data_IF_139736341303
#
_entry.id   IF_139736341303
#
_cell.length_a   1.000
_cell.length_b   1.000
_cell.length_c   1.000
_cell.angle_alpha   90.00
_cell.angle_beta   90.00
_cell.angle_gamma   90.00
#
_symmetry.space_group_name_H-M   'P 1'
#
loop_
_entity.id
_entity.type
_entity.pdbx_description
1 polymer ?
#
# COMPACT_ATOMS: atom_id res chain seq x y z
N UNK A 1 -10.12 -8.04 13.43
CA UNK A 1 -9.62 -7.58 14.49
C UNK A 1 -9.37 -8.39 16.04
N UNK A 2 -7.81 -8.26 16.25
CA UNK A 2 -7.90 -9.23 17.80
C UNK A 2 -8.07 -8.22 19.09
N UNK A 3 -8.78 -8.86 19.53
CA UNK A 3 -8.73 -7.77 21.00
C UNK A 3 -7.50 -8.02 21.69
N UNK A 4 -7.03 -6.77 22.53
CA UNK A 4 -6.40 -7.00 23.50
C UNK A 4 -4.53 -6.94 22.93
N UNK A 5 -4.73 -6.93 21.53
CA UNK A 5 -3.07 -6.87 20.88
C UNK A 5 -2.87 -5.16 20.84
N UNK A 6 -3.30 -4.60 20.55
CA UNK A 6 -3.12 -3.26 20.60
C UNK A 6 -3.31 -2.46 21.75
N UNK A 7 -1.82 -2.14 22.61
CA UNK A 7 -1.72 -1.34 23.94
C UNK A 7 -1.19 -0.20 23.78
N UNK A 8 -2.22 0.46 24.77
CA UNK A 8 -1.85 2.34 24.52
C UNK A 8 -0.62 2.69 25.20
N UNK A 9 0.04 1.87 26.25
CA UNK A 9 1.83 1.77 26.83
C UNK A 9 2.32 0.44 27.51
N UNK A 10 3.45 0.53 26.70
CA UNK A 10 4.42 -0.67 27.27
C UNK A 10 5.77 -0.03 28.12
N UNK A 11 5.48 -0.60 29.23
CA UNK A 11 6.55 -0.56 30.19
C UNK A 11 6.78 0.82 30.82
N UNK A 12 5.43 1.76 30.74
CA UNK A 12 5.28 2.77 30.95
C UNK A 12 5.47 3.97 30.24
N UNK A 13 5.69 3.48 28.98
CA UNK A 13 6.03 4.37 27.62
C UNK A 13 4.60 4.26 26.85
N UNK A 14 3.99 5.68 26.53
CA UNK A 14 2.92 5.19 25.54
C UNK A 14 3.36 4.76 24.23
N UNK A 15 2.40 3.95 23.17
CA UNK A 15 2.60 3.70 22.50
C UNK A 15 2.85 4.26 21.52
N UNK A 16 3.79 4.79 19.91
CA UNK A 16 4.11 5.01 19.34
C UNK A 16 3.28 4.71 18.28
N UNK A 17 3.03 3.51 17.75
CA UNK A 17 2.82 2.77 16.43
C UNK A 17 2.37 0.84 16.73
N UNK A 18 1.92 0.94 16.17
CA UNK A 18 1.75 -0.72 15.79
C UNK A 18 2.02 -0.83 14.67
N UNK A 19 3.30 -2.45 14.86
CA UNK A 19 3.31 -2.93 13.44
C UNK A 19 2.53 -4.21 13.53
N UNK A 20 2.49 -4.49 11.94
CA UNK A 20 1.67 -5.99 11.86
C UNK A 20 2.73 -6.27 10.47
N UNK A 21 2.93 -7.53 10.51
CA UNK A 21 4.07 -8.03 9.16
C UNK A 21 2.78 -9.11 8.63
N UNK A 22 2.65 -9.37 7.50
CA UNK A 22 2.44 -10.80 6.95
C UNK A 22 3.14 -10.66 5.58
N UNK A 23 3.58 -12.07 5.23
CA UNK A 23 4.18 -12.48 3.54
C UNK A 23 3.11 -13.34 3.19
N UNK A 24 2.42 -13.44 2.32
CA UNK A 24 1.58 -13.69 1.46
C UNK A 24 2.17 -14.42 0.13
N UNK A 25 2.01 -15.65 -0.12
CA UNK A 25 2.04 -16.08 -2.16
C UNK A 25 0.41 -16.84 -2.25
N UNK A 26 -0.63 -16.07 -1.24
CA UNK A 26 -2.46 -16.14 -1.66
C UNK A 26 -1.98 -15.26 -2.65
N UNK A 27 -2.94 -15.24 -3.75
CA UNK A 27 -3.79 -14.22 -4.22
C UNK A 27 -5.12 -14.48 -4.57
N UNK A 28 -5.66 -13.53 -4.84
CA UNK A 28 -7.22 -13.74 -5.28
C UNK A 28 -7.80 -13.47 -7.08
N UNK A 29 -8.29 -14.15 -7.32
CA UNK A 29 -8.24 -14.18 -9.02
C UNK A 29 -10.00 -12.89 -8.93
N UNK A 30 -10.43 -12.57 -10.40
CA UNK A 30 -11.17 -12.29 -10.41
C UNK A 30 -12.63 -12.30 -10.72
N UNK A 31 -12.41 -13.68 -9.95
CA UNK A 31 -13.95 -14.89 -9.58
C UNK A 31 -13.94 -15.05 -7.75
N UNK A 32 -13.20 -13.94 -7.09
CA UNK A 32 -12.98 -14.08 -5.86
C UNK A 32 -12.19 -15.60 -5.32
N UNK A 33 -12.05 -16.34 -6.30
CA UNK A 33 -10.95 -17.53 -5.81
C UNK A 33 -9.67 -17.58 -5.51
N UNK A 34 -9.44 -18.29 -4.78
CA UNK A 34 -7.99 -18.50 -3.89
C UNK A 34 -6.85 -19.11 -5.08
N UNK A 35 -5.97 -18.32 -5.47
CA UNK A 35 -4.89 -18.64 -6.18
C UNK A 35 -3.72 -19.13 -5.41
N UNK A 36 -3.30 -20.69 -4.82
CA UNK A 36 -2.44 -21.38 -4.54
C UNK A 36 -1.14 -21.42 -5.30
N UNK A 37 -0.15 -21.61 -4.61
CA UNK A 37 1.18 -21.82 -4.88
C UNK A 37 0.96 -23.54 -4.78
N UNK A 38 1.63 -23.78 -6.01
CA UNK A 38 1.93 -25.36 -6.34
C UNK A 38 3.55 -25.77 -6.19
N UNK A 39 3.48 -26.84 -5.75
CA UNK A 39 5.12 -27.31 -5.71
C UNK A 39 5.66 -27.81 -6.95
N UNK A 40 6.79 -27.02 -7.59
CA UNK A 40 7.86 -26.36 -8.28
C UNK A 40 6.87 -26.35 -9.50
N UNK A 41 6.10 -25.37 -9.25
CA UNK A 41 5.50 -24.47 -10.04
C UNK A 41 5.61 -22.94 -10.99
N UNK A 42 6.62 -22.94 -11.87
CA UNK A 42 7.29 -22.10 -12.38
C UNK A 42 6.60 -20.29 -12.32
N UNK A 43 5.02 -20.83 -13.28
CA UNK A 43 4.20 -19.77 -12.33
C UNK A 43 3.51 -19.41 -11.58
N UNK A 44 4.09 -20.22 -10.11
CA UNK A 44 3.52 -19.23 -8.59
C UNK A 44 4.26 -18.00 -8.64
N UNK A 45 3.25 -17.31 -8.05
CA UNK A 45 3.66 -15.88 -7.79
C UNK A 45 4.73 -15.47 -6.71
N UNK A 46 5.08 -14.49 -6.91
CA UNK A 46 6.48 -13.81 -5.94
C UNK A 46 5.21 -13.22 -4.73
N UNK A 47 5.83 -14.09 -3.53
CA UNK A 47 5.77 -13.73 -2.35
C UNK A 47 5.61 -11.84 -2.40
N UNK A 48 4.76 -11.35 -1.86
CA UNK A 48 4.26 -10.30 -1.25
C UNK A 48 4.23 -10.04 0.58
N UNK A 49 5.63 -9.50 0.73
CA UNK A 49 5.58 -8.96 2.20
C UNK A 49 4.31 -8.23 2.52
N UNK A 50 3.37 -7.28 3.46
CA UNK A 50 2.43 -7.16 4.32
C UNK A 50 3.00 -6.18 5.00
N UNK A 51 3.00 -4.88 5.29
CA UNK A 51 3.84 -4.48 6.42
C UNK A 51 2.62 -3.21 6.73
N UNK A 52 1.46 -3.51 7.79
CA UNK A 52 0.68 -2.21 8.60
C UNK A 52 1.08 -1.66 9.67
N UNK A 53 1.35 -0.76 9.40
CA UNK A 53 1.94 0.23 10.77
C UNK A 53 0.38 1.59 10.79
N UNK A 54 0.10 1.22 12.33
CA UNK A 54 -0.84 1.88 13.01
C UNK A 54 0.01 3.05 13.98
N UNK A 55 -0.13 4.78 13.47
CA UNK A 55 0.10 5.68 14.36
C UNK A 55 -0.55 5.47 15.68
N UNK A 56 -0.75 5.58 16.95
CA UNK A 56 -1.07 5.79 18.07
C UNK A 56 -2.18 7.07 17.71
N UNK A 57 -1.01 8.46 17.13
CA UNK A 57 -1.65 9.55 17.35
C UNK A 57 -1.57 9.92 15.86
N UNK A 58 -2.58 11.10 15.27
CA UNK A 58 -2.82 11.25 14.20
C UNK A 58 -1.67 12.49 14.05
N UNK A 59 -0.89 12.81 13.01
CA UNK A 59 0.17 13.32 12.85
C UNK A 59 0.55 13.98 11.58
N UNK A 60 -0.75 13.95 10.65
CA UNK A 60 -1.14 14.10 9.50
C UNK A 60 0.07 13.57 8.58
N UNK A 61 -0.19 13.59 7.16
CA UNK A 61 0.07 13.01 5.66
C UNK A 61 1.68 13.10 5.72
N UNK A 62 1.93 14.14 5.83
CA UNK A 62 3.97 14.81 5.57
C UNK A 62 4.83 14.17 6.84
N UNK A 63 3.91 14.11 8.35
CA UNK A 63 4.73 13.05 9.31
C UNK A 63 4.30 11.60 9.10
N UNK A 64 3.92 11.22 8.44
CA UNK A 64 3.90 9.40 8.02
C UNK A 64 4.53 9.25 6.53
N UNK A 65 4.68 10.29 5.82
CA UNK A 65 5.72 9.43 4.67
C UNK A 65 7.36 9.82 5.24
N UNK A 66 7.48 10.75 6.15
CA UNK A 66 8.48 11.06 6.98
C UNK A 66 8.71 9.75 7.97
N UNK A 67 7.67 9.64 8.13
CA UNK A 67 7.85 7.93 9.30
C UNK A 67 8.37 6.46 8.39
N UNK A 68 7.63 6.56 7.57
CA UNK A 68 8.10 5.77 6.67
C UNK A 68 9.42 5.52 5.53
N UNK A 69 9.60 6.40 5.39
CA UNK A 69 11.25 6.83 4.76
C UNK A 69 12.40 6.59 5.57
N UNK A 70 11.98 7.72 7.31
CA UNK A 70 13.00 7.17 7.89
C UNK A 70 13.38 5.91 9.07
N UNK A 71 11.82 5.36 9.25
CA UNK A 71 11.67 4.21 9.96
C UNK A 71 12.18 2.77 8.72
N UNK A 72 11.09 2.71 8.13
CA UNK A 72 11.43 1.03 7.41
C UNK A 72 11.77 1.40 6.07
N UNK A 73 12.07 2.51 5.24
CA UNK A 73 12.71 3.06 4.18
C UNK A 73 14.14 2.66 4.75
N UNK A 74 14.65 2.94 5.67
CA UNK A 74 16.11 2.81 5.88
C UNK A 74 16.71 1.36 6.18
N UNK A 75 15.65 0.49 6.75
CA UNK A 75 15.82 -0.53 7.12
C UNK A 75 15.70 -1.81 5.86
N UNK A 76 14.44 -1.58 4.77
CA UNK A 76 14.24 -1.86 3.79
C UNK A 76 15.17 -2.13 2.54
N UNK A 77 15.88 -0.94 3.07
CA UNK A 77 16.56 -0.32 1.41
C UNK A 77 16.28 -0.36 0.16
N UNK A 78 14.47 0.01 0.08
CA UNK A 78 13.96 -0.16 -1.26
C UNK A 78 15.00 0.61 -2.67
N UNK A 79 14.95 -0.42 -3.62
CA UNK A 79 15.62 0.23 -4.94
C UNK A 79 14.48 1.02 -5.70
N UNK A 80 13.46 1.31 -5.60
CA UNK A 80 12.15 2.43 -5.62
C UNK A 80 10.94 1.88 -4.96
N UNK A 81 10.06 3.18 -4.65
CA UNK A 81 9.11 3.60 -3.62
C UNK A 81 7.72 4.29 -4.68
N UNK A 82 6.89 3.19 -4.73
CA UNK A 82 5.83 3.83 -5.07
C UNK A 82 4.85 4.02 -4.25
N UNK A 83 4.09 4.93 -4.44
CA UNK A 83 3.45 5.86 -3.28
C UNK A 83 1.96 5.76 -4.06
N UNK A 84 0.78 5.48 -3.52
CA UNK A 84 -0.26 5.03 -3.89
C UNK A 84 -1.39 5.82 -2.77
N UNK A 85 -2.06 6.89 -3.13
CA UNK A 85 -3.21 7.10 -2.23
C UNK A 85 -4.59 5.95 -1.75
N UNK A 86 -4.99 6.07 -0.78
CA UNK A 86 -5.58 5.15 -0.06
C UNK A 86 -7.40 5.61 -1.21
N UNK A 87 -7.77 4.63 -1.70
CA UNK A 87 -8.51 5.00 -2.98
C UNK A 87 -8.66 4.34 -3.94
N UNK A 88 -7.50 4.92 -4.61
CA UNK A 88 -6.67 5.37 -5.89
C UNK A 88 -6.91 3.63 -6.38
N UNK A 89 -7.30 3.08 -7.57
CA UNK A 89 -7.16 2.09 -8.24
C UNK A 89 -6.39 2.50 -9.39
N UNK A 90 -5.08 1.34 -9.25
CA UNK A 90 -4.06 1.66 -10.07
C UNK A 90 -4.48 1.03 -11.98
N UNK A 91 -4.25 1.54 -13.04
CA UNK A 91 -4.34 0.97 -14.27
C UNK A 91 -3.33 -0.37 -14.42
N UNK A 92 -4.41 -1.07 -14.91
CA UNK A 92 -3.35 -2.53 -15.48
C UNK A 92 -1.52 -2.62 -15.44
N UNK A 93 -1.06 -1.72 -16.19
CA UNK A 93 0.32 -1.54 -16.31
C UNK A 93 0.71 -0.01 -15.56
N UNK A 94 0.19 0.50 -14.64
CA UNK A 94 0.35 1.84 -14.09
C UNK A 94 1.71 1.50 -13.47
N UNK A 95 1.55 0.50 -12.41
CA UNK A 95 2.83 0.59 -11.58
C UNK A 95 4.26 -0.20 -12.35
N UNK A 96 3.61 -1.01 -13.24
CA UNK A 96 4.79 -1.37 -14.01
C UNK A 96 5.77 -0.28 -14.79
N UNK A 97 4.59 0.74 -15.44
CA UNK A 97 5.07 1.88 -15.90
C UNK A 97 6.37 2.82 -15.41
N UNK A 98 5.29 2.93 -13.41
CA UNK A 98 6.54 3.50 -12.73
C UNK A 98 8.06 3.18 -12.52
N UNK A 99 8.06 1.58 -12.12
CA UNK A 99 8.99 1.31 -12.34
C UNK A 99 9.84 0.85 -13.18
N UNK A 100 9.58 0.62 -15.04
CA UNK A 100 10.49 0.63 -16.10
C UNK A 100 10.82 2.24 -15.90
N UNK A 101 10.17 3.30 -15.48
CA UNK A 101 11.11 4.59 -15.94
C UNK A 101 12.55 4.65 -15.10
N UNK A 102 12.57 3.93 -14.00
CA UNK A 102 13.24 3.66 -12.87
C UNK A 102 14.43 2.80 -13.41
N UNK A 103 13.89 1.43 -13.76
CA UNK A 103 14.59 0.70 -14.36
C UNK A 103 15.55 1.02 -15.52
N UNK A 104 14.91 1.93 -16.78
CA UNK A 104 15.61 2.40 -17.68
C UNK A 104 16.44 3.74 -17.43
N UNK A 105 16.42 4.01 -16.57
CA UNK A 105 17.37 5.77 -16.47
C UNK A 105 17.70 5.73 -14.85
N UNK A 106 19.04 5.51 -14.72
CA UNK A 106 19.79 5.10 -13.20
C UNK A 106 19.45 6.79 -12.79
N UNK A 107 19.24 7.93 -13.69
CA UNK A 107 19.82 9.16 -12.91
C UNK A 107 18.49 9.96 -12.83
N UNK A 108 17.06 9.26 -13.56
CA UNK A 108 15.90 9.81 -12.34
C UNK A 108 15.66 9.70 -11.31
N UNK A 109 15.28 10.89 -10.61
CA UNK A 109 14.99 10.91 -9.31
C UNK A 109 13.32 10.80 -8.90
N UNK A 110 12.66 10.72 -9.90
CA UNK A 110 11.10 10.58 -9.51
C UNK A 110 10.28 10.19 -11.05
N UNK A 111 9.32 9.69 -10.99
CA UNK A 111 8.14 9.68 -12.06
C UNK A 111 6.56 9.84 -11.18
N UNK A 112 5.33 9.81 -11.97
CA UNK A 112 4.37 9.94 -11.98
C UNK A 112 3.23 9.67 -13.21
N UNK A 113 2.09 8.84 -12.72
CA UNK A 113 1.11 9.01 -13.36
C UNK A 113 0.30 9.96 -13.10
N UNK A 114 -0.74 9.62 -14.20
CA UNK A 114 -2.03 10.93 -14.31
C UNK A 114 -3.00 9.66 -12.90
N UNK A 115 -3.62 10.60 -12.68
CA UNK A 115 -4.78 10.49 -11.77
C UNK A 115 -6.49 10.97 -12.25
N UNK A 116 -7.03 10.27 -12.34
CA UNK A 116 -8.39 10.79 -12.98
C UNK A 116 -9.37 10.22 -12.01
N UNK A 117 -10.48 11.14 -11.69
CA UNK A 117 -12.02 10.47 -11.13
C UNK A 117 -12.49 9.53 -11.97
N UNK A 118 -13.21 8.50 -11.26
CA UNK A 118 -13.97 7.65 -12.09
C UNK A 118 -15.72 8.62 -12.35
N UNK A 119 -15.51 8.95 -13.19
CA UNK A 119 -16.74 9.60 -13.32
C UNK A 119 -17.58 9.03 -13.66
N UNK A 120 -19.01 8.02 -13.67
CA UNK A 120 -20.07 7.44 -14.17
C UNK A 120 -21.06 8.30 -14.78
N UNK A 121 -20.65 9.28 -15.53
CA UNK A 121 -21.44 10.53 -15.75
C UNK A 121 -22.14 11.36 -14.87
N UNK A 122 -21.80 11.19 -13.59
CA UNK A 122 -22.27 12.01 -12.75
C UNK A 122 -24.09 11.52 -12.15
N UNK A 123 -24.27 9.89 -12.41
CA UNK A 123 -25.49 9.16 -11.43
C UNK A 123 -25.31 9.34 -10.19
N UNK A 124 -24.09 9.62 -9.44
CA UNK A 124 -24.15 9.44 -8.33
C UNK A 124 -24.35 10.95 -7.20
N UNK A 125 -24.68 12.08 -8.71
CA UNK A 125 -25.37 13.07 -7.70
C UNK A 125 -26.60 12.93 -7.80
N UNK A 126 -27.23 12.25 -8.11
CA UNK A 126 -28.68 12.07 -8.12
C UNK A 126 -28.94 11.17 -6.67
N UNK A 127 -27.85 10.69 -5.98
CA UNK A 127 -27.77 10.78 -4.10
C UNK A 127 -27.58 11.77 -3.86
N UNK A 128 -28.45 12.00 -2.61
CA UNK A 128 -28.41 13.15 -1.87
C UNK A 128 -27.34 13.28 -0.38
N UNK A 129 -26.95 11.95 -0.48
CA UNK A 129 -25.94 12.08 0.68
C UNK A 129 -24.89 11.86 -0.27
N UNK A 130 -24.20 11.70 -1.59
CA UNK A 130 -23.38 12.50 -2.23
C UNK A 130 -23.36 13.48 -2.79
N UNK A 131 -24.35 14.17 -3.05
CA UNK A 131 -24.45 16.14 -3.59
C UNK A 131 -24.30 16.67 -2.99
N UNK A 132 -24.40 16.15 -1.45
CA UNK A 132 -24.82 17.21 -0.47
C UNK A 132 -23.00 17.67 0.51
#
# INVERSE_FOLDING_TARGET
YQDGVMKKQVDGKDTVAHIFEYTTQLSVDAKPQLVLPLENDPLNLVPVQIILVIKAKNQKKINSHRWVFNAIGRILEPEICVLIDSGTRPGHKSIYHLWEAFYNNKNLGGCCGEISAMLDGGKKLLNPLVAA
#
